data_IF_557119820286
#
_entry.id   IF_557119820286
#
_cell.length_a   1.000
_cell.length_b   1.000
_cell.length_c   1.000
_cell.angle_alpha   90.00
_cell.angle_beta   90.00
_cell.angle_gamma   90.00
#
_symmetry.space_group_name_H-M   'P 1'
#
loop_
_entity.id
_entity.type
_entity.pdbx_description
1 polymer ?
#
# COMPACT_ATOMS: atom_id res chain seq x y z
N UNK A 1 12.40 3.83 14.13
CA UNK A 1 11.49 4.46 12.91
C UNK A 1 12.14 5.65 11.54
N UNK A 2 13.37 5.69 11.62
CA UNK A 2 14.36 6.23 10.80
C UNK A 2 14.23 5.33 9.39
N UNK A 3 14.91 3.79 9.67
CA UNK A 3 14.99 3.07 8.76
C UNK A 3 13.44 2.99 8.14
N UNK A 4 12.61 2.68 8.74
CA UNK A 4 11.13 2.54 8.11
C UNK A 4 11.05 3.28 7.05
N UNK A 5 11.09 4.44 7.44
CA UNK A 5 10.91 5.52 6.30
C UNK A 5 12.00 6.16 5.34
N UNK A 6 13.32 5.68 5.35
CA UNK A 6 14.68 5.62 4.46
C UNK A 6 14.11 3.96 3.51
N UNK A 7 13.91 3.34 4.41
CA UNK A 7 13.73 1.96 3.39
C UNK A 7 12.06 2.08 2.51
N UNK A 8 10.71 2.22 3.18
CA UNK A 8 9.60 2.60 2.61
C UNK A 8 9.36 3.46 1.53
N UNK A 9 9.74 4.90 1.84
CA UNK A 9 9.31 6.18 1.54
C UNK A 9 10.82 6.54 0.86
N UNK A 10 11.69 7.24 0.81
CA UNK A 10 12.99 7.47 0.75
C UNK A 10 13.80 6.48 -0.53
N UNK A 11 13.18 5.29 -0.15
CA UNK A 11 14.01 3.98 -1.54
C UNK A 11 13.46 4.58 -2.35
N UNK A 12 11.82 4.68 -2.50
CA UNK A 12 11.27 4.54 -3.63
C UNK A 12 11.49 5.93 -4.32
N UNK A 13 11.66 7.06 -4.05
CA UNK A 13 11.91 8.40 -3.98
C UNK A 13 13.07 8.18 -4.67
N UNK A 14 14.22 7.77 -4.24
CA UNK A 14 15.66 7.60 -4.42
C UNK A 14 15.94 6.96 -5.95
N UNK A 15 14.97 5.78 -5.82
CA UNK A 15 14.80 5.18 -7.52
C UNK A 15 13.80 5.80 -8.51
N UNK A 16 12.70 6.68 -7.96
CA UNK A 16 12.34 7.62 -9.06
C UNK A 16 13.11 9.03 -9.53
N UNK A 17 14.32 9.19 -8.82
CA UNK A 17 14.79 10.01 -8.75
C UNK A 17 15.70 10.06 -10.09
N UNK A 18 16.61 8.57 -9.75
CA UNK A 18 17.63 8.05 -10.83
C UNK A 18 16.88 7.41 -11.73
N UNK A 19 15.88 6.94 -12.10
CA UNK A 19 15.41 6.50 -13.46
C UNK A 19 14.28 6.76 -13.87
N UNK A 20 13.71 7.77 -13.38
CA UNK A 20 12.03 8.49 -14.21
C UNK A 20 12.74 9.25 -15.44
N UNK A 21 13.23 9.60 -15.65
CA UNK A 21 14.29 10.22 -17.00
C UNK A 21 14.06 9.25 -18.36
N UNK A 22 15.03 7.88 -17.51
CA UNK A 22 14.89 7.50 -18.38
C UNK A 22 14.13 5.90 -18.70
N UNK A 23 12.96 6.29 -17.81
CA UNK A 23 11.72 5.56 -17.86
C UNK A 23 10.52 6.58 -19.12
N UNK A 24 10.46 7.74 -18.88
CA UNK A 24 9.56 8.82 -19.81
C UNK A 24 9.97 8.16 -21.02
N UNK A 25 11.33 8.11 -21.36
CA UNK A 25 11.65 8.16 -22.76
C UNK A 25 11.46 6.47 -23.32
N UNK A 26 10.50 5.62 -22.76
CA UNK A 26 10.41 4.19 -23.09
C UNK A 26 8.91 4.42 -23.47
N UNK A 27 8.89 3.19 -24.62
CA UNK A 27 7.31 3.51 -25.24
C UNK A 27 6.02 3.64 -24.20
N UNK A 28 6.28 2.53 -23.32
CA UNK A 28 5.08 2.06 -22.65
C UNK A 28 5.64 1.50 -21.32
N UNK A 29 6.49 2.79 -20.42
CA UNK A 29 7.01 2.52 -19.26
C UNK A 29 6.00 2.19 -18.05
N UNK A 30 6.07 1.44 -16.93
CA UNK A 30 5.45 1.18 -15.67
C UNK A 30 5.67 1.38 -14.82
N UNK A 31 5.41 1.92 -13.83
CA UNK A 31 6.42 2.05 -12.36
C UNK A 31 4.88 1.17 -11.40
N UNK A 32 5.35 0.43 -10.58
CA UNK A 32 4.71 -0.43 -9.56
C UNK A 32 5.87 0.01 -8.14
N UNK A 33 4.62 0.54 -7.52
CA UNK A 33 4.80 0.98 -6.05
C UNK A 33 4.12 0.04 -4.95
N UNK A 34 4.97 -0.52 -3.72
CA UNK A 34 4.45 -1.27 -3.10
C UNK A 34 3.99 -0.03 -1.83
N UNK A 35 2.76 0.13 -1.69
CA UNK A 35 1.89 0.69 -0.53
C UNK A 35 1.66 -0.15 0.71
N UNK A 36 0.21 0.01 1.07
CA UNK A 36 -0.16 -1.21 2.40
C UNK A 36 -1.56 -0.64 2.19
N UNK A 37 -2.59 -1.47 2.59
CA UNK A 37 -3.72 -1.08 3.11
C UNK A 37 -3.85 -0.23 4.49
N UNK A 38 -3.08 -0.48 5.45
CA UNK A 38 -2.35 0.58 6.22
C UNK A 38 -2.38 2.16 6.02
N UNK A 39 -1.91 2.09 5.16
CA UNK A 39 -1.67 3.61 4.14
C UNK A 39 -3.08 4.42 4.40
N UNK A 40 -4.23 3.68 4.49
CA UNK A 40 -5.50 3.92 3.95
C UNK A 40 -6.49 4.25 5.40
N UNK A 41 -5.99 3.55 6.93
CA UNK A 41 -6.43 3.72 7.75
C UNK A 41 -5.29 3.40 9.32
N UNK A 42 -6.09 3.36 10.83
CA UNK A 42 -4.82 3.62 11.38
C UNK A 42 -4.62 1.47 11.59
N UNK A 43 -3.00 1.65 12.04
CA UNK A 43 -2.96 0.07 12.45
C UNK A 43 -1.94 0.81 13.84
N UNK A 44 -2.48 -0.11 15.33
CA UNK A 44 -1.85 0.24 16.30
C UNK A 44 -0.91 -0.96 16.35
N UNK A 45 -0.06 -0.17 16.83
CA UNK A 45 1.06 -1.18 16.69
C UNK A 45 2.44 -1.14 15.84
N UNK A 46 2.12 -0.67 14.89
CA UNK A 46 2.48 0.06 13.02
C UNK A 46 2.70 1.24 12.74
N UNK A 47 2.15 2.35 13.72
CA UNK A 47 2.46 3.97 13.76
C UNK A 47 3.16 4.22 12.23
N UNK A 48 5.02 4.16 12.72
CA UNK A 48 5.60 4.06 11.65
C UNK A 48 5.41 4.11 9.94
N UNK A 49 5.28 2.67 10.18
CA UNK A 49 4.88 1.54 9.27
C UNK A 49 3.59 1.90 8.29
N UNK A 50 2.72 2.33 8.78
CA UNK A 50 1.34 3.19 8.15
C UNK A 50 1.95 4.35 7.82
N UNK A 51 2.25 5.02 8.40
CA UNK A 51 2.10 6.77 8.17
C UNK A 51 3.96 6.20 7.10
N UNK A 52 4.42 5.96 7.32
CA UNK A 52 5.54 5.23 5.70
C UNK A 52 4.70 4.95 4.42
N UNK A 53 3.78 4.02 4.40
CA UNK A 53 3.29 3.68 3.27
C UNK A 53 2.13 4.40 3.04
N UNK A 54 1.30 5.33 3.89
CA UNK A 54 0.87 6.39 3.61
C UNK A 54 1.43 7.31 2.75
N UNK A 55 2.77 7.89 3.28
CA UNK A 55 3.11 8.64 2.08
C UNK A 55 3.78 8.10 0.90
N UNK A 56 3.90 6.70 0.27
CA UNK A 56 4.41 6.28 -0.71
C UNK A 56 2.70 5.93 -1.42
N UNK A 57 1.64 6.08 -0.88
CA UNK A 57 0.59 6.34 -1.61
C UNK A 57 0.19 7.84 -2.11
N UNK A 58 0.40 8.55 -1.19
CA UNK A 58 0.43 9.86 -1.77
C UNK A 58 1.41 10.59 -2.54
N UNK A 59 2.12 10.18 -2.34
CA UNK A 59 3.23 10.04 -3.41
C UNK A 59 3.40 9.81 -4.65
N UNK A 60 2.71 8.77 -5.09
CA UNK A 60 2.36 7.86 -6.43
C UNK A 60 1.66 8.58 -6.89
N UNK A 61 0.30 9.10 -6.46
CA UNK A 61 -0.61 10.10 -6.86
C UNK A 61 -0.60 11.31 -7.44
N UNK A 62 0.68 11.95 -6.60
CA UNK A 62 0.88 13.38 -6.97
C UNK A 62 1.76 12.98 -8.17
N UNK A 63 2.49 12.12 -8.27
CA UNK A 63 3.76 11.70 -9.41
C UNK A 63 2.72 11.39 -10.72
N UNK A 64 2.06 10.85 -10.64
CA UNK A 64 0.81 10.40 -11.97
C UNK A 64 0.55 11.74 -12.39
N UNK A 65 -0.37 12.61 -11.23
CA UNK A 65 -0.78 13.89 -11.95
C UNK A 65 0.16 14.68 -12.77
N UNK A 66 1.73 14.92 -11.95
CA UNK A 66 2.55 15.71 -12.36
C UNK A 66 3.08 15.21 -13.75
N UNK A 67 3.37 13.99 -13.72
CA UNK A 67 3.79 12.92 -14.96
C UNK A 67 2.68 13.74 -16.29
N UNK A 68 1.08 13.59 -16.20
CA UNK A 68 0.54 13.61 -16.90
C UNK A 68 0.09 15.24 -17.21
N UNK A 69 0.70 16.28 -16.07
CA UNK A 69 0.64 17.50 -16.30
C UNK A 69 1.88 18.04 -17.53
N UNK A 70 2.96 17.52 -17.18
CA UNK A 70 4.34 17.52 -17.87
C UNK A 70 4.27 16.97 -19.02
N UNK A 71 3.01 16.12 -19.48
CA UNK A 71 2.59 15.34 -21.22
C UNK A 71 3.18 13.96 -21.28
N UNK A 72 3.61 13.61 -20.03
CA UNK A 72 4.20 11.83 -20.17
C UNK A 72 2.59 11.36 -19.90
N UNK A 73 2.11 11.54 -20.17
CA UNK A 73 0.51 10.22 -20.63
C UNK A 73 0.68 8.38 -20.17
N UNK A 74 1.78 8.77 -20.95
CA UNK A 74 2.25 7.16 -21.95
C UNK A 74 2.88 6.59 -20.76
N UNK A 75 3.39 7.16 -19.44
CA UNK A 75 3.94 6.52 -17.57
C UNK A 75 2.61 5.90 -17.54
N UNK A 76 2.69 4.43 -17.37
CA UNK A 76 1.32 4.00 -16.82
C UNK A 76 2.29 3.50 -14.82
N UNK A 77 1.31 4.14 -14.43
CA UNK A 77 1.67 3.69 -13.09
C UNK A 77 0.56 2.75 -11.75
N UNK A 78 1.21 1.69 -11.49
CA UNK A 78 -0.02 0.72 -10.45
C UNK A 78 0.36 0.91 -9.10
N UNK A 79 -0.20 1.72 -7.87
CA UNK A 79 0.06 1.64 -6.38
C UNK A 79 -0.70 0.21 -5.65
N UNK A 80 0.02 -0.38 -5.31
CA UNK A 80 -0.32 -1.82 -4.37
C UNK A 80 -0.68 -1.91 -3.16
N UNK A 81 -1.80 -1.58 -2.89
CA UNK A 81 -2.00 -2.14 -1.21
C UNK A 81 -2.53 -3.10 -0.82
N UNK A 82 -1.31 -4.00 0.02
CA UNK A 82 -2.29 -4.99 0.13
C UNK A 82 -2.61 -5.33 1.83
N UNK A 83 -3.24 -6.04 1.95
CA UNK A 83 -3.28 -6.35 3.62
C UNK A 83 -2.07 -7.45 3.73
N UNK A 84 -2.59 -8.01 4.59
CA UNK A 84 -1.67 -9.02 5.62
C UNK A 84 -1.21 -9.84 4.34
N UNK A 85 0.37 -10.36 3.52
CA UNK A 85 1.15 -11.16 2.60
C UNK A 85 2.04 -12.16 3.60
N UNK A 86 1.39 -13.43 3.51
CA UNK A 86 2.31 -14.64 3.85
C UNK A 86 3.57 -14.69 3.17
N UNK A 87 4.30 -13.89 3.70
CA UNK A 87 6.11 -13.65 3.71
C UNK A 87 7.16 -13.67 4.74
N UNK A 88 6.73 -14.04 5.53
CA UNK A 88 7.80 -13.81 7.10
C UNK A 88 7.37 -12.91 7.86
N UNK A 89 6.90 -11.62 7.42
CA UNK A 89 7.34 -10.34 8.06
C UNK A 89 6.55 -9.82 9.09
N UNK A 90 5.03 -10.77 8.70
CA UNK A 90 3.90 -10.45 9.71
C UNK A 90 3.51 -11.83 10.51
N UNK A 91 4.45 -12.51 10.24
CA UNK A 91 4.14 -13.42 11.76
C UNK A 91 3.97 -12.92 13.05
N UNK A 92 3.12 -13.82 13.44
CA UNK A 92 2.14 -13.61 15.20
C UNK A 92 1.05 -12.82 14.85
N UNK A 93 0.86 -12.04 13.88
CA UNK A 93 -0.63 -11.13 13.59
C UNK A 93 -1.94 -12.05 13.51
N UNK A 94 -2.60 -11.65 14.47
CA UNK A 94 -3.99 -12.29 14.34
C UNK A 94 -4.42 -11.71 13.35
N UNK A 95 -5.04 -12.24 12.43
CA UNK A 95 -6.37 -12.13 11.37
C UNK A 95 -6.92 -11.24 12.11
N UNK A 96 -7.91 -9.96 11.57
CA UNK A 96 -9.05 -9.39 10.83
C UNK A 96 -9.82 -10.22 10.74
N UNK A 97 -11.40 -9.85 11.27
CA UNK A 97 -12.44 -10.68 10.41
C UNK A 97 -12.44 -10.12 9.16
N UNK A 98 -13.02 -10.93 8.08
CA UNK A 98 -12.70 -10.40 6.71
C UNK A 98 -11.68 -10.44 5.81
N UNK A 99 -10.54 -9.92 6.48
CA UNK A 99 -9.12 -9.89 5.74
C UNK A 99 -8.38 -11.37 5.52
N UNK A 100 -8.50 -12.02 4.57
CA UNK A 100 -7.48 -13.62 4.52
C UNK A 100 -6.11 -12.49 4.35
N UNK A 101 -4.86 -13.22 5.07
CA UNK A 101 -3.51 -13.78 4.80
C UNK A 101 -4.19 -14.00 2.86
N UNK A 102 -2.79 -13.31 2.55
CA UNK A 102 -3.19 -13.68 1.06
C UNK A 102 -1.67 -14.33 0.88
N UNK A 103 -1.32 -15.19 -0.26
CA UNK A 103 -0.48 -15.99 -0.73
C UNK A 103 0.52 -14.79 -1.38
N UNK A 104 1.63 -15.04 -1.71
CA UNK A 104 2.70 -13.55 -3.04
C UNK A 104 2.42 -13.94 -4.20
N UNK A 105 1.95 -15.04 -4.48
CA UNK A 105 1.54 -15.82 -5.90
C UNK A 105 0.50 -15.30 -6.42
N UNK A 106 -0.72 -15.34 -5.07
CA UNK A 106 -2.10 -14.65 -5.68
C UNK A 106 -2.26 -13.32 -5.96
N UNK A 107 -1.00 -12.27 -5.11
CA UNK A 107 -0.76 -10.64 -5.31
C UNK A 107 -0.22 -10.58 -6.32
N UNK A 108 1.16 -11.22 -6.75
CA UNK A 108 1.77 -11.18 -7.91
C UNK A 108 0.81 -11.26 -9.44
N UNK A 109 0.03 -12.28 -9.06
CA UNK A 109 -0.53 -12.43 -10.46
C UNK A 109 -1.97 -11.14 -10.95
N UNK A 110 -2.21 -10.78 -9.52
CA UNK A 110 -3.17 -9.70 -9.20
C UNK A 110 -2.03 -8.29 -9.93
N UNK A 111 -1.52 -8.07 -9.40
CA UNK A 111 -0.18 -6.66 -9.92
C UNK A 111 0.14 -6.97 -11.48
N UNK A 112 0.34 -8.23 -11.82
CA UNK A 112 0.77 -8.29 -13.67
C UNK A 112 -0.34 -7.80 -14.42
N UNK A 113 -1.38 -8.13 -13.90
CA UNK A 113 -3.11 -8.42 -14.17
C UNK A 113 -3.08 -6.66 -14.34
N UNK A 114 -3.43 -6.17 -13.32
CA UNK A 114 -3.29 -4.35 -12.91
C UNK A 114 -2.39 -4.01 -14.02
N UNK A 115 -1.15 -3.86 -14.22
CA UNK A 115 -0.09 -3.60 -14.97
C UNK A 115 -0.14 -3.51 -16.50
N UNK A 116 -0.55 -4.77 -16.95
CA UNK A 116 -1.54 -4.95 -18.37
C UNK A 116 -2.63 -4.22 -18.41
N UNK A 117 -3.57 -3.56 -17.46
CA UNK A 117 -4.37 -3.04 -17.93
C UNK A 117 -4.44 -1.39 -17.38
N UNK A 118 -3.49 -1.38 -17.48
CA UNK A 118 -2.83 0.03 -16.53
C UNK A 118 -3.86 0.92 -15.50
N UNK A 119 -4.26 0.10 -14.45
CA UNK A 119 -5.15 0.32 -12.98
C UNK A 119 -4.19 0.60 -12.44
N UNK A 120 -4.71 2.05 -12.36
CA UNK A 120 -3.90 2.74 -10.88
C UNK A 120 -3.70 1.70 -9.71
N UNK A 121 -5.19 1.33 -9.07
CA UNK A 121 -4.97 0.62 -7.78
C UNK A 121 -4.95 -0.77 -7.81
N UNK A 122 -4.24 -2.02 -7.01
CA UNK A 122 -4.23 -2.68 -6.80
C UNK A 122 -4.82 -2.62 -4.78
N UNK A 123 -6.00 -2.96 -4.69
CA UNK A 123 -6.65 -3.01 -3.09
C UNK A 123 -6.98 -4.79 -2.82
N UNK A 124 -5.96 -5.32 -1.95
CA UNK A 124 -6.47 -6.24 -1.95
C UNK A 124 -6.09 -7.04 -0.31
N UNK A 125 -7.00 -7.97 0.14
CA UNK A 125 -8.20 -8.26 -0.70
C UNK A 125 -9.25 -6.82 -1.55
N UNK A 126 -10.25 -7.68 -1.78
CA UNK A 126 -11.16 -6.03 -2.44
C UNK A 126 -12.20 -5.36 -1.80
N UNK A 127 -11.94 -6.33 -0.38
CA UNK A 127 -12.57 -5.21 0.70
C UNK A 127 -12.22 -3.89 1.28
N UNK A 128 -10.88 -4.20 0.92
CA UNK A 128 -10.22 -2.85 1.34
C UNK A 128 -10.21 -1.65 1.06
N UNK A 129 -10.83 -1.59 -0.75
CA UNK A 129 -11.25 -0.51 -1.14
C UNK A 129 -12.68 0.25 -0.56
N UNK A 130 -13.02 -0.19 0.28
CA UNK A 130 -14.37 0.53 0.78
C UNK A 130 -14.23 0.91 2.41
N UNK A 131 -12.58 0.72 2.77
CA UNK A 131 -12.04 1.58 3.89
C UNK A 131 -12.33 2.77 3.99
N UNK A 132 -11.57 3.74 3.16
CA UNK A 132 -11.45 4.83 2.75
C UNK A 132 -12.90 6.22 3.09
N UNK A 133 -13.64 4.97 2.12
CA UNK A 133 -14.83 5.39 2.17
C UNK A 133 -15.93 5.80 3.68
N UNK A 134 -15.63 4.43 4.47
CA UNK A 134 -15.92 4.08 5.30
C UNK A 134 -15.53 5.16 6.25
N UNK A 135 -14.21 5.27 6.55
CA UNK A 135 -13.74 6.18 7.15
C UNK A 135 -14.51 7.76 6.61
N UNK A 136 -14.57 8.03 5.71
CA UNK A 136 -14.63 9.57 5.02
C UNK A 136 -16.47 9.85 5.44
N UNK A 137 -16.66 8.68 5.25
CA UNK A 137 -18.69 9.04 5.84
C UNK A 137 -19.11 8.81 7.09
N UNK A 138 -17.78 8.15 7.74
CA UNK A 138 -18.14 7.35 9.20
C UNK A 138 -17.74 8.43 9.98
N UNK A 139 -18.75 9.28 11.67
CA UNK A 139 -18.20 9.77 12.70
C UNK A 139 -16.64 8.96 13.60
N UNK A 140 -15.52 9.27 13.52
CA UNK A 140 -14.30 9.27 14.29
C UNK A 140 -14.49 7.91 14.94
N UNK A 141 -15.05 7.84 16.20
CA UNK A 141 -15.60 7.17 17.08
C UNK A 141 -16.62 5.75 16.80
N UNK A 142 -17.33 5.62 15.36
CA UNK A 142 -17.89 4.82 14.95
C UNK A 142 -17.15 4.06 13.86
N UNK A 143 -16.13 4.63 13.36
CA UNK A 143 -14.74 4.05 12.49
C UNK A 143 -14.22 3.33 13.67
N UNK A 144 -13.49 4.25 14.91
CA UNK A 144 -12.84 3.27 15.84
C UNK A 144 -13.25 1.57 16.22
N UNK A 145 -14.80 2.11 16.83
CA UNK A 145 -15.41 0.82 17.05
C UNK A 145 -15.11 -0.49 16.19
N UNK A 146 -15.40 -0.21 14.97
CA UNK A 146 -15.25 -0.86 13.82
C UNK A 146 -14.42 -1.70 13.48
N UNK A 147 -13.12 -1.13 13.68
CA UNK A 147 -11.76 -1.17 13.94
C UNK A 147 -10.95 -2.02 15.39
N UNK A 148 -12.28 -2.00 16.17
CA UNK A 148 -11.95 -2.90 17.07
C UNK A 148 -12.27 -3.44 17.36
N UNK A 149 -14.01 -3.90 16.80
CA UNK A 149 -14.55 -5.42 16.55
C UNK A 149 -14.56 -6.27 15.86
N UNK A 150 -14.10 -5.91 14.58
CA UNK A 150 -13.19 -6.75 13.33
C UNK A 150 -12.05 -6.90 13.43
N UNK A 151 -11.25 -6.69 14.83
CA UNK A 151 -9.93 -6.73 15.37
C UNK A 151 -8.78 -6.27 14.46
N UNK A 152 -8.98 -5.37 14.29
CA UNK A 152 -7.93 -4.71 12.96
C UNK A 152 -7.09 -3.92 13.95
N UNK A 153 -7.17 -3.10 15.14
CA UNK A 153 -6.88 -2.63 15.94
C UNK A 153 -5.96 -3.37 16.96
N UNK A 154 -6.47 -4.67 17.10
CA UNK A 154 -5.66 -5.99 18.21
C UNK A 154 -4.98 -6.84 17.20
N UNK A 155 -4.86 -6.39 15.65
CA UNK A 155 -4.12 -7.84 15.03
C UNK A 155 -2.30 -7.69 14.85
N UNK A 156 -2.08 -6.13 15.21
CA UNK A 156 -0.45 -6.56 15.59
C UNK A 156 0.22 -6.58 16.96
N UNK A 157 -1.01 -6.87 17.98
CA UNK A 157 -1.20 -7.11 19.64
C UNK A 157 0.15 -8.46 19.62
N UNK A 158 0.50 -9.16 18.90
CA UNK A 158 1.32 -10.73 18.77
C UNK A 158 2.26 -10.70 17.69
N UNK A 159 2.22 -9.17 17.10
CA UNK A 159 3.35 -9.33 15.61
C UNK A 159 4.38 -9.60 16.51
N UNK A 160 5.43 -10.45 16.14
CA UNK A 160 7.13 -10.59 16.23
C UNK A 160 7.93 -10.21 15.33
N UNK A 161 7.40 -9.70 14.13
CA UNK A 161 8.59 -9.23 13.02
C UNK A 161 9.39 -10.63 12.34
N UNK A 162 10.06 -10.79 11.40
CA UNK A 162 11.16 -11.40 10.82
C UNK A 162 11.55 -11.62 12.48
N UNK A 163 11.99 -13.17 12.34
CA UNK A 163 12.69 -14.09 13.02
C UNK A 163 14.23 -13.47 12.77
N UNK A 164 15.08 -13.10 13.44
CA UNK A 164 16.41 -13.17 13.07
C UNK A 164 16.93 -14.21 13.22
#
# INVERSE_FOLDING_TARGET
HRITYDVNTQGIVNMLHVFLQDLIKQNKPHIVNIASASGFTSLPGGTTYASSKAAVTSFSESLINELKQDGHDHVGMTIVCPAYVNTGMFDGVKQPVFIPILTPERLAKKIIKAVRKNKRFVLEPAFIKFIPLIKALSPNSFFDFLGRILGGYSSMKFWRGHKK
#
